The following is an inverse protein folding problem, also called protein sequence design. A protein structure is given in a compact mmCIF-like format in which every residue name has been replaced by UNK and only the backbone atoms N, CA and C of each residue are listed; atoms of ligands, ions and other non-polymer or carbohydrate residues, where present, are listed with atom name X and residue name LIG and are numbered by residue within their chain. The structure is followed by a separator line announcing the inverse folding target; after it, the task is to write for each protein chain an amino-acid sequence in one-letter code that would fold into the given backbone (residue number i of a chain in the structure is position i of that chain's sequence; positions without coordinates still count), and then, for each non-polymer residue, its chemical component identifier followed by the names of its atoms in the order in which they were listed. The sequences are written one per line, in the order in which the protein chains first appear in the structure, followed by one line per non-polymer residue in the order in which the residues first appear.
data_IF_202044089013
#
_entry.id   IF_202044089013
#
_cell.length_a   1.000
_cell.length_b   1.000
_cell.length_c   1.000
_cell.angle_alpha   90.00
_cell.angle_beta   90.00
_cell.angle_gamma   90.00
#
_symmetry.space_group_name_H-M   'P 1'
#
loop_
_entity.id
_entity.type
_entity.pdbx_description
1 polymer ?
#
# COMPACT_ATOMS: atom_id res chain seq x y z
N UNK A 1 28.98 -67.68 -21.47
CA UNK A 1 29.08 -67.43 -19.80
C UNK A 1 29.93 -66.40 -19.82
N UNK A 2 30.36 -64.76 -20.02
CA UNK A 2 31.12 -64.27 -19.62
C UNK A 2 31.15 -63.75 -18.10
N UNK A 3 32.64 -64.23 -17.18
CA UNK A 3 32.52 -64.48 -15.84
C UNK A 3 32.73 -62.61 -15.73
N UNK A 4 32.07 -61.97 -15.40
CA UNK A 4 32.29 -60.66 -14.37
C UNK A 4 32.12 -60.57 -13.12
N UNK A 5 34.16 -60.63 -13.25
CA UNK A 5 34.37 -60.62 -11.37
C UNK A 5 34.34 -60.03 -10.73
N UNK A 6 34.02 -59.88 -9.62
CA UNK A 6 34.05 -59.09 -8.52
C UNK A 6 34.89 -57.56 -8.26
N UNK A 7 35.81 -57.97 -9.02
CA UNK A 7 36.80 -57.06 -8.95
C UNK A 7 37.08 -55.82 -10.17
N UNK A 8 36.23 -55.75 -10.99
CA UNK A 8 35.86 -54.97 -12.23
C UNK A 8 34.73 -54.49 -11.77
N UNK A 9 33.80 -55.03 -10.98
CA UNK A 9 32.47 -54.13 -9.92
C UNK A 9 32.77 -52.83 -8.95
N UNK A 10 34.57 -53.46 -7.98
CA UNK A 10 34.64 -52.94 -7.72
C UNK A 10 35.57 -51.31 -7.84
N UNK A 11 36.11 -51.91 -9.13
CA UNK A 11 36.97 -50.50 -10.02
C UNK A 11 36.22 -49.82 -10.20
N UNK A 12 34.71 -49.87 -11.26
CA UNK A 12 33.78 -48.88 -11.50
C UNK A 12 33.45 -47.95 -10.28
N UNK A 13 33.19 -48.46 -9.19
CA UNK A 13 32.35 -48.04 -8.41
C UNK A 13 33.67 -46.66 -7.90
N UNK A 14 34.52 -46.67 -7.94
CA UNK A 14 35.95 -45.94 -7.48
C UNK A 14 35.91 -44.72 -8.70
N UNK A 15 35.81 -44.69 -9.88
CA UNK A 15 35.88 -43.85 -10.82
C UNK A 15 34.49 -42.91 -11.00
N UNK A 16 33.15 -43.80 -10.82
CA UNK A 16 32.06 -43.16 -10.72
C UNK A 16 31.78 -41.93 -9.31
N UNK A 17 32.32 -42.37 -8.33
CA UNK A 17 32.39 -41.77 -7.50
C UNK A 17 33.24 -40.22 -7.15
N UNK A 18 34.43 -40.62 -8.03
CA UNK A 18 35.39 -38.65 -8.09
C UNK A 18 34.38 -38.08 -9.54
N UNK A 19 33.86 -38.93 -10.35
CA UNK A 19 32.80 -37.69 -11.20
C UNK A 19 31.59 -37.14 -10.54
N UNK A 20 31.18 -37.75 -9.58
CA UNK A 20 30.14 -36.78 -9.21
C UNK A 20 30.33 -35.90 -7.77
N UNK A 21 31.62 -35.90 -6.99
CA UNK A 21 32.35 -34.88 -6.43
C UNK A 21 32.34 -33.67 -7.13
N UNK A 22 32.74 -33.62 -8.40
CA UNK A 22 33.48 -32.61 -8.54
C UNK A 22 32.48 -31.71 -9.41
N UNK A 23 31.29 -32.19 -9.78
CA UNK A 23 29.74 -31.20 -10.52
C UNK A 23 28.59 -30.92 -8.99
N UNK A 24 29.39 -31.00 -8.11
CA UNK A 24 28.18 -30.50 -6.93
C UNK A 24 27.96 -28.84 -6.59
N UNK A 25 28.67 -28.14 -7.31
CA UNK A 25 27.82 -26.67 -7.32
C UNK A 25 26.73 -26.88 -8.59
N UNK A 26 25.51 -27.40 -7.15
CA UNK A 26 24.37 -27.00 -7.53
C UNK A 26 23.88 -25.28 -7.01
N UNK A 27 24.61 -25.01 -7.13
CA UNK A 27 24.14 -23.08 -6.71
C UNK A 27 22.79 -23.18 -7.73
N UNK A 28 22.28 -23.57 -7.19
CA UNK A 28 20.50 -22.80 -8.01
C UNK A 28 21.01 -21.24 -7.51
N UNK A 29 20.96 -21.22 -9.23
CA UNK A 29 21.37 -19.66 -9.21
C UNK A 29 19.66 -18.58 -8.60
N UNK A 30 20.03 -18.47 -7.82
CA UNK A 30 18.95 -17.71 -6.79
C UNK A 30 18.41 -16.73 -7.60
N UNK A 31 17.35 -16.90 -8.14
CA UNK A 31 16.50 -16.12 -9.89
C UNK A 31 16.19 -15.20 -8.77
N UNK A 32 16.98 -14.07 -9.31
CA UNK A 32 16.83 -12.54 -8.61
C UNK A 32 15.08 -11.93 -8.21
N UNK A 33 14.10 -12.24 -7.47
CA UNK A 33 13.03 -12.27 -7.59
C UNK A 33 12.85 -10.61 -7.75
N UNK A 34 12.55 -10.57 -8.78
CA UNK A 34 12.46 -9.15 -9.08
C UNK A 34 11.10 -8.69 -7.92
N UNK A 35 10.97 -7.50 -7.89
CA UNK A 35 10.12 -7.20 -6.65
C UNK A 35 8.80 -7.01 -7.00
N UNK A 36 8.13 -7.70 -7.54
CA UNK A 36 7.04 -7.69 -8.54
C UNK A 36 5.81 -6.58 -8.03
N UNK A 37 5.84 -7.02 -6.51
CA UNK A 37 5.12 -6.25 -5.39
C UNK A 37 5.90 -5.16 -4.50
N UNK A 38 5.19 -4.14 -4.08
CA UNK A 38 5.93 -3.27 -3.08
C UNK A 38 4.73 -3.58 -2.02
N UNK A 39 5.23 -3.77 -0.96
CA UNK A 39 4.48 -4.13 0.63
C UNK A 39 4.18 -3.17 1.01
N UNK A 40 3.03 -2.65 1.15
CA UNK A 40 2.26 -1.92 1.91
C UNK A 40 1.88 -1.69 3.19
N UNK A 41 1.30 -0.74 4.29
CA UNK A 41 0.96 -1.01 5.17
C UNK A 41 0.31 0.65 5.64
N UNK A 42 -1.37 -0.28 6.17
CA UNK A 42 -2.12 0.87 6.25
C UNK A 42 -2.23 1.31 7.65
N UNK A 43 -2.27 3.04 8.08
CA UNK A 43 -2.07 3.30 8.90
C UNK A 43 -3.32 2.71 10.46
N UNK A 44 -4.48 2.88 9.73
CA UNK A 44 -5.18 2.22 10.51
C UNK A 44 -5.12 0.91 11.45
N UNK A 45 -3.67 0.15 10.81
CA UNK A 45 -3.42 -0.69 11.59
C UNK A 45 -2.54 -0.78 13.09
N UNK A 46 -2.49 0.68 13.51
CA UNK A 46 -1.76 1.42 14.38
C UNK A 46 -3.02 1.76 15.32
N UNK A 47 -4.22 2.05 14.95
CA UNK A 47 -5.30 2.43 15.42
C UNK A 47 -5.54 2.72 17.07
N UNK A 48 -4.91 1.69 17.73
CA UNK A 48 -4.81 2.01 19.33
C UNK A 48 -3.72 2.57 19.61
N UNK A 49 -2.82 2.43 19.09
CA UNK A 49 -1.88 2.80 19.69
C UNK A 49 -2.08 4.57 19.39
N UNK A 50 -2.25 5.32 17.83
CA UNK A 50 -2.69 6.74 17.76
C UNK A 50 -3.79 6.97 18.35
N UNK A 51 -4.39 6.39 18.84
CA UNK A 51 -5.90 6.68 19.99
C UNK A 51 -5.05 6.78 21.43
N UNK A 52 -4.34 5.95 22.02
CA UNK A 52 -3.79 6.29 23.08
C UNK A 52 -2.77 7.38 23.41
N UNK A 53 -2.60 7.98 22.17
CA UNK A 53 -1.44 8.57 22.21
C UNK A 53 0.04 7.92 22.35
N UNK A 54 0.36 6.85 21.94
CA UNK A 54 1.64 5.84 21.91
C UNK A 54 2.26 6.15 21.15
N UNK A 55 1.70 6.51 19.86
CA UNK A 55 2.17 6.85 18.11
C UNK A 55 1.76 7.89 17.88
N UNK A 56 2.52 8.87 17.79
CA UNK A 56 2.35 10.18 17.22
C UNK A 56 2.01 9.87 15.67
N UNK A 57 1.21 11.08 14.97
CA UNK A 57 0.62 10.18 13.67
C UNK A 57 1.95 11.09 12.69
N UNK A 58 2.70 12.05 13.16
CA UNK A 58 3.64 12.83 12.64
C UNK A 58 5.08 11.20 12.28
N UNK A 59 5.05 10.87 13.88
CA UNK A 59 5.87 9.33 13.76
C UNK A 59 5.80 8.15 12.77
N UNK A 60 4.54 7.78 12.44
CA UNK A 60 4.13 6.67 12.12
C UNK A 60 4.67 6.16 10.96
N UNK A 61 5.20 7.45 9.72
CA UNK A 61 5.94 6.41 8.96
C UNK A 61 7.03 6.07 9.10
N UNK A 62 7.82 7.06 10.09
CA UNK A 62 9.63 6.24 10.40
C UNK A 62 9.46 4.67 11.35
N UNK A 63 8.04 5.26 12.10
CA UNK A 63 8.05 3.86 13.09
C UNK A 63 7.88 2.96 12.02
N UNK A 64 7.15 2.63 11.03
CA UNK A 64 6.71 1.63 10.07
C UNK A 64 8.42 1.63 9.59
N UNK A 65 8.89 2.12 9.14
CA UNK A 65 9.92 2.02 8.41
C UNK A 65 11.37 1.00 9.27
N UNK A 66 11.65 1.86 10.60
CA UNK A 66 12.17 1.28 11.13
C UNK A 66 11.89 0.03 11.79
N UNK A 67 10.77 -0.06 12.33
CA UNK A 67 10.56 -1.61 12.75
C UNK A 67 10.11 -2.70 12.23
N UNK A 68 9.50 -2.36 11.03
CA UNK A 68 9.28 -3.15 9.74
C UNK A 68 9.78 -3.49 8.99
N UNK A 69 10.63 -2.84 8.06
CA UNK A 69 11.50 -2.43 7.14
C UNK A 69 10.58 -1.83 5.87
N UNK A 70 9.16 -1.57 5.99
CA UNK A 70 8.45 -1.19 5.00
C UNK A 70 8.66 0.12 4.77
N UNK A 71 8.63 0.80 3.34
CA UNK A 71 8.79 1.94 3.00
C UNK A 71 7.81 2.74 2.04
N UNK A 72 6.58 2.09 2.38
CA UNK A 72 5.23 1.83 1.33
C UNK A 72 4.17 2.21 2.46
N UNK A 73 3.37 3.78 3.00
CA UNK A 73 2.96 3.47 3.93
C UNK A 73 1.60 3.94 3.50
N UNK A 74 0.31 3.82 3.37
CA UNK A 74 -0.71 4.30 3.66
C UNK A 74 -1.30 5.22 5.08
N UNK A 75 -2.38 6.33 4.72
CA UNK A 75 -2.81 7.39 6.03
C UNK A 75 -4.07 7.04 6.42
N UNK A 76 -4.73 7.07 7.47
CA UNK A 76 -5.90 7.07 7.46
C UNK A 76 -6.27 8.75 8.01
N UNK A 77 -8.00 9.19 7.28
CA UNK A 77 -8.29 10.21 7.58
C UNK A 77 -8.19 11.00 8.75
N UNK A 78 -8.45 10.04 9.81
CA UNK A 78 -9.05 10.49 11.41
C UNK A 78 -7.99 10.69 12.06
N UNK A 79 -6.89 10.34 12.22
CA UNK A 79 -5.13 10.95 12.65
C UNK A 79 -4.93 12.17 12.52
N UNK A 80 -5.21 12.79 10.97
CA UNK A 80 -4.84 14.30 10.90
C UNK A 80 -5.80 14.99 12.19
N UNK A 81 -7.08 14.41 12.56
CA UNK A 81 -7.17 15.37 13.44
C UNK A 81 -8.14 16.90 13.00
N UNK A 82 -8.38 16.97 11.73
CA UNK A 82 -9.00 18.49 10.89
C UNK A 82 -7.61 19.25 10.66
N UNK A 83 -6.49 18.49 10.86
CA UNK A 83 -5.20 19.63 9.81
C UNK A 83 -4.58 18.88 8.60
N UNK A 84 -5.62 18.28 7.85
CA UNK A 84 -5.37 17.88 6.46
C UNK A 84 -5.77 19.29 5.41
N UNK A 85 -6.29 20.57 6.14
CA UNK A 85 -6.19 21.68 5.47
C UNK A 85 -4.83 22.27 5.62
N UNK A 86 -3.91 22.13 6.66
CA UNK A 86 -3.15 22.96 7.20
C UNK A 86 -1.77 22.59 6.49
N UNK A 87 -1.58 23.51 5.57
CA UNK A 87 -0.21 23.35 4.58
C UNK A 87 1.22 23.19 5.25
N UNK A 88 0.97 23.26 6.43
CA UNK A 88 2.69 23.31 7.12
C UNK A 88 2.47 22.19 7.71
N UNK A 89 1.91 21.76 8.36
CA UNK A 89 1.03 20.22 8.74
C UNK A 89 1.76 19.23 7.90
N UNK A 90 0.73 19.09 6.59
CA UNK A 90 0.72 18.47 5.85
C UNK A 90 2.52 18.54 4.98
N UNK A 91 2.70 19.68 5.11
CA UNK A 91 4.15 19.90 4.44
C UNK A 91 5.06 19.00 5.34
N UNK A 92 5.07 19.50 6.61
CA UNK A 92 5.76 18.59 8.04
C UNK A 92 5.81 17.02 7.58
N UNK A 93 4.95 16.39 7.70
CA UNK A 93 4.82 14.77 7.15
C UNK A 93 5.26 14.66 6.06
N UNK A 94 5.12 15.30 4.63
CA UNK A 94 5.79 14.76 3.66
C UNK A 94 7.03 15.48 3.60
N UNK A 95 7.70 16.32 4.73
CA UNK A 95 9.42 16.22 4.37
C UNK A 95 9.83 15.07 5.26
N UNK A 96 9.07 14.56 6.65
CA UNK A 96 9.29 13.40 6.82
C UNK A 96 9.47 12.09 6.24
N UNK A 97 8.72 11.89 5.60
CA UNK A 97 8.75 10.40 4.66
C UNK A 97 9.65 10.73 3.50
N UNK A 98 10.11 11.60 2.41
CA UNK A 98 10.87 11.97 1.65
C UNK A 98 12.19 11.84 2.38
N UNK A 99 13.11 12.69 3.13
CA UNK A 99 13.99 12.42 3.61
C UNK A 99 14.73 10.68 4.22
N UNK A 100 13.41 10.04 4.21
CA UNK A 100 13.82 9.20 4.19
C UNK A 100 13.24 7.63 3.64
N UNK A 101 13.25 8.79 2.11
CA UNK A 101 12.56 7.56 1.08
C UNK A 101 11.22 6.91 1.57
N UNK A 102 10.65 7.08 2.09
CA UNK A 102 8.72 6.54 2.22
C UNK A 102 8.13 7.30 1.12
N UNK A 103 7.90 6.09 0.43
CA UNK A 103 6.38 6.28 -0.56
C UNK A 103 4.77 6.40 0.51
N UNK A 104 4.59 7.55 0.32
CA UNK A 104 3.29 7.98 0.43
C UNK A 104 2.17 7.68 -0.53
N UNK A 105 1.41 6.25 -0.24
CA UNK A 105 0.55 5.35 -1.24
C UNK A 105 -0.63 6.30 -1.59
N UNK A 106 -1.66 6.55 -0.35
CA UNK A 106 -2.49 6.90 -0.45
C UNK A 106 -3.33 7.76 1.09
N UNK A 107 -4.44 8.24 1.06
CA UNK A 107 -5.24 8.09 2.42
C UNK A 107 -6.57 7.71 1.77
N UNK A 108 -6.86 7.05 3.17
CA UNK A 108 -8.26 6.56 3.08
C UNK A 108 -9.11 7.42 3.74
N UNK A 109 -10.02 7.48 3.22
CA UNK A 109 -11.08 8.80 3.81
C UNK A 109 -12.23 8.18 3.67
N UNK A 110 -12.36 8.22 5.71
CA UNK A 110 -14.02 8.28 6.06
C UNK A 110 -14.55 9.33 6.66
N UNK A 111 -15.47 9.99 5.70
CA UNK A 111 -16.17 11.25 5.74
C UNK A 111 -17.30 11.05 6.10
N UNK A 112 -18.16 11.87 6.82
CA UNK A 112 -19.08 12.05 7.61
C UNK A 112 -20.34 11.65 6.71
N UNK A 113 -20.15 12.45 5.56
CA UNK A 113 -21.46 12.32 3.85
C UNK A 113 -20.93 11.28 3.56
N UNK A 114 -22.12 10.27 2.42
CA UNK A 114 -21.57 9.07 1.57
C UNK A 114 -21.77 9.77 0.26
N UNK A 115 -20.69 9.27 -0.80
CA UNK A 115 -21.14 9.51 -2.38
C UNK A 115 -21.86 8.91 -2.94
N UNK A 116 -22.45 8.44 -2.32
CA UNK A 116 -23.73 7.75 -3.05
C UNK A 116 -24.53 7.90 -2.08
N UNK A 117 -24.71 8.79 -1.46
CA UNK A 117 -26.04 9.20 -0.58
C UNK A 117 -27.21 9.47 -1.41
N UNK A 118 -28.42 9.03 -0.89
CA UNK A 118 -29.57 9.32 -1.48
C UNK A 118 -30.44 10.64 -2.35
N UNK A 119 -29.99 11.76 -0.82
CA UNK A 119 -29.97 12.83 -1.49
C UNK A 119 -28.98 13.53 -2.10
N UNK A 120 -29.16 14.40 -2.74
CA UNK A 120 -27.94 15.38 -3.95
C UNK A 120 -27.49 15.98 -3.05
N UNK A 121 -28.06 16.82 -2.12
CA UNK A 121 -27.32 17.86 -1.52
C UNK A 121 -26.98 17.43 -0.03
N UNK A 122 -26.39 16.08 0.16
CA UNK A 122 -25.95 15.27 1.05
C UNK A 122 -24.43 14.91 0.18
N UNK A 123 -24.46 14.25 -1.08
CA UNK A 123 -23.45 14.12 -2.05
C UNK A 123 -22.68 15.17 -2.16
N UNK A 124 -23.28 16.22 -2.01
CA UNK A 124 -23.05 17.49 -2.70
C UNK A 124 -21.89 17.91 -1.48
N UNK A 125 -22.66 18.21 -0.25
CA UNK A 125 -21.20 18.05 0.77
C UNK A 125 -20.10 16.97 0.81
N UNK A 126 -20.61 15.70 0.51
CA UNK A 126 -19.50 14.64 0.97
C UNK A 126 -18.29 14.99 -0.60
N UNK A 127 -18.55 15.16 -1.37
CA UNK A 127 -17.56 15.81 -2.44
C UNK A 127 -16.82 16.73 -2.42
N UNK A 128 -17.62 17.80 -2.00
CA UNK A 128 -16.82 19.05 -1.24
C UNK A 128 -15.48 19.07 0.31
N UNK A 129 -16.22 17.93 0.91
CA UNK A 129 -15.07 17.36 2.40
C UNK A 129 -14.10 16.62 1.41
N UNK A 130 -14.37 15.61 0.55
CA UNK A 130 -13.35 15.11 0.08
C UNK A 130 -12.28 15.70 -1.10
N UNK A 131 -12.91 17.04 -1.80
CA UNK A 131 -11.74 17.54 -2.51
C UNK A 131 -10.58 17.95 -1.36
N UNK A 132 -11.08 18.40 -0.09
CA UNK A 132 -9.84 18.69 0.76
C UNK A 132 -8.76 17.92 1.14
N UNK A 133 -9.20 16.29 1.09
CA UNK A 133 -8.72 15.20 1.22
C UNK A 133 -7.44 15.31 -0.64
N UNK A 134 -8.17 15.55 -1.72
CA UNK A 134 -7.09 15.55 -2.73
C UNK A 134 -6.07 16.42 -2.69
N UNK A 135 -6.27 17.26 -2.11
CA UNK A 135 -5.37 18.68 -2.20
C UNK A 135 -4.60 18.10 -1.53
N UNK A 136 -4.97 17.49 -0.42
CA UNK A 136 -3.60 17.21 1.19
C UNK A 136 -3.17 16.00 -0.01
N UNK A 137 -3.73 14.81 -0.16
CA UNK A 137 -2.63 14.20 -1.10
C UNK A 137 -2.08 14.25 -1.97
N UNK A 138 -2.28 15.10 -2.83
CA UNK A 138 -1.15 15.74 -3.47
C UNK A 138 0.01 16.79 -2.88
N UNK A 139 -0.52 17.40 -1.84
CA UNK A 139 1.10 18.38 -1.32
C UNK A 139 1.71 17.20 -0.05
N UNK A 140 1.30 15.65 0.05
CA UNK A 140 1.55 14.99 0.92
C UNK A 140 2.65 14.30 -0.21
N UNK A 141 2.51 13.94 -1.71
CA UNK A 141 2.53 13.21 -2.70
C UNK A 141 2.33 11.58 -2.41
N UNK A 142 0.84 11.46 -1.75
CA UNK A 142 0.24 10.31 -2.44
C UNK A 142 -0.18 10.25 -4.07
N UNK A 143 -0.24 8.77 -3.99
CA UNK A 143 -0.84 8.22 -5.71
C UNK A 143 -2.21 8.43 -5.64
N UNK A 144 -2.52 8.50 -4.40
CA UNK A 144 -4.49 8.13 -4.53
C UNK A 144 -5.14 8.61 -2.93
N UNK A 145 -6.59 8.87 -3.14
CA UNK A 145 -6.98 8.85 -2.22
C UNK A 145 -7.88 7.15 -2.71
N UNK A 146 -8.15 6.85 -1.23
CA UNK A 146 -9.66 5.66 -1.16
C UNK A 146 -10.92 5.96 -0.37
N UNK A 147 -11.91 6.02 -0.87
CA UNK A 147 -12.88 6.70 -1.00
C UNK A 147 -14.38 5.25 -0.44
N UNK A 148 -15.63 5.56 0.17
CA UNK A 148 -16.67 4.57 0.17
C UNK A 148 -17.78 5.08 -0.11
N UNK A 149 -18.37 4.21 -0.61
CA UNK A 149 -19.49 3.69 -1.13
C UNK A 149 -20.74 3.17 -0.69
N UNK A 150 -21.40 3.50 0.88
CA UNK A 150 -21.96 2.53 2.08
C UNK A 150 -23.30 3.04 1.73
N UNK A 151 -24.21 4.23 1.49
CA UNK A 151 -25.32 4.61 1.99
C UNK A 151 -26.13 3.58 2.15
N UNK A 152 -26.12 2.28 1.02
CA UNK A 152 -27.21 1.13 1.72
C UNK A 152 -27.99 1.51 0.93
N UNK A 153 -29.33 0.34 0.78
CA UNK A 153 -30.60 0.02 -0.05
C UNK A 153 -30.39 -0.17 -1.18
N UNK A 154 -31.34 -0.19 -2.46
CA UNK A 154 -31.32 -0.97 -3.83
C UNK A 154 -29.86 -0.10 -4.86
N UNK A 155 -29.63 -1.80 -4.87
CA UNK A 155 -28.32 -1.70 -5.50
C UNK A 155 -28.59 -1.16 -7.08
N UNK A 156 -29.29 -1.09 -7.67
CA UNK A 156 -29.45 0.29 -9.38
C UNK A 156 -29.44 1.56 -8.75
N UNK A 157 -29.91 2.07 -7.43
CA UNK A 157 -30.27 3.58 -7.26
C UNK A 157 -29.12 3.63 -6.37
N UNK A 158 -28.22 2.97 -5.76
CA UNK A 158 -26.69 2.98 -5.08
C UNK A 158 -25.26 3.06 -6.23
N UNK A 159 -25.65 2.30 -6.93
CA UNK A 159 -24.78 2.22 -8.34
C UNK A 159 -24.93 3.92 -8.90
N UNK A 160 -25.84 4.57 -9.49
CA UNK A 160 -26.54 5.80 -10.05
C UNK A 160 -25.50 6.55 -9.41
N UNK A 161 -26.11 6.75 -8.05
CA UNK A 161 -25.35 7.36 -7.10
C UNK A 161 -24.28 7.90 -6.78
N UNK A 162 -23.58 6.41 -6.78
CA UNK A 162 -22.05 5.89 -6.97
C UNK A 162 -20.91 7.07 -7.81
N UNK A 163 -22.09 6.37 -9.48
CA UNK A 163 -21.33 7.24 -10.73
C UNK A 163 -21.44 8.60 -10.47
N UNK A 164 -22.87 9.01 -9.91
CA UNK A 164 -22.06 10.75 -10.20
C UNK A 164 -21.91 11.26 -9.11
N UNK A 165 -21.53 10.65 -7.55
CA UNK A 165 -20.78 11.34 -6.55
C UNK A 165 -18.99 10.65 -6.93
N UNK A 166 -19.08 9.63 -7.23
CA UNK A 166 -17.13 9.22 -7.54
C UNK A 166 -17.05 10.26 -9.06
N UNK A 167 -17.90 10.11 -9.76
CA UNK A 167 -17.87 10.56 -10.82
C UNK A 167 -17.51 12.03 -11.10
N UNK A 168 -18.05 13.19 -10.23
CA UNK A 168 -17.86 14.19 -9.87
C UNK A 168 -16.67 14.56 -9.15
N UNK A 169 -16.37 13.64 -8.49
CA UNK A 169 -14.70 13.89 -7.23
C UNK A 169 -13.87 13.26 -8.68
N UNK A 170 -13.49 12.59 -8.82
CA UNK A 170 -12.63 11.92 -10.09
C UNK A 170 -12.70 13.21 -10.90
N UNK A 171 -13.56 14.14 -11.77
CA UNK A 171 -13.52 15.04 -12.16
C UNK A 171 -12.59 16.39 -11.91
N UNK A 172 -12.83 15.73 -10.50
CA UNK A 172 -11.52 17.30 -9.67
C UNK A 172 -10.62 16.65 -9.37
N UNK A 173 -10.29 15.56 -9.55
CA UNK A 173 -8.53 14.88 -9.41
C UNK A 173 -8.09 15.19 -10.78
N UNK A 174 -8.99 14.94 -11.55
CA UNK A 174 -8.11 14.91 -13.15
C UNK A 174 -6.90 16.12 -13.20
N UNK A 175 -7.11 17.15 -12.89
CA UNK A 175 -6.01 18.46 -12.72
C UNK A 175 -4.70 18.12 -11.95
N UNK A 176 -4.62 16.80 -10.91
CA UNK A 176 -3.90 16.81 -10.19
C UNK A 176 -3.31 15.45 -10.50
N UNK A 177 -2.11 15.14 -9.82
CA UNK A 177 -1.70 13.51 -9.79
C UNK A 177 -2.59 12.90 -9.12
N UNK A 178 -3.45 12.76 -8.11
CA UNK A 178 -4.23 11.94 -7.14
C UNK A 178 -5.34 11.47 -7.73
N UNK A 179 -5.18 9.58 -7.90
CA UNK A 179 -6.67 9.31 -8.53
C UNK A 179 -7.03 8.78 -6.70
N UNK A 180 -8.63 8.36 -7.69
CA UNK A 180 -9.89 8.78 -6.73
C UNK A 180 -10.16 6.53 -6.80
#
# INVERSE_FOLDING_TARGET
MNNSSRRHFIQGLGSGALAMALNSSLTGKEKKTVDRFQIGIQEYTFNRWLKSGKLDHLDYPALVKKELGISHVEYWNRPFDGKHTDPAYVGELAKRTRNDGIQNVLILVDEKHELDHAHKSERDKSIDLHKAWIDCAEQLGCLAIRVNCRMGGDPKDNLNRAVDGVGRLCEYAKDTSVKV
#
